data_IF_176829998747
#
_entry.id   IF_176829998747
#
_cell.length_a   1.000
_cell.length_b   1.000
_cell.length_c   1.000
_cell.angle_alpha   90.00
_cell.angle_beta   90.00
_cell.angle_gamma   90.00
#
_symmetry.space_group_name_H-M   'P 1'
#
loop_
_entity.id
_entity.type
_entity.pdbx_description
1 polymer ?
#
# COMPACT_ATOMS: atom_id res chain seq x y z
N UNK A 1 31.06 14.10 16.85
CA UNK A 1 29.38 14.79 17.06
C UNK A 1 28.98 13.06 16.22
N UNK A 2 27.99 12.57 16.44
CA UNK A 2 27.73 11.41 15.72
C UNK A 2 26.18 11.98 15.36
N UNK A 3 25.78 11.78 13.55
CA UNK A 3 24.52 12.07 13.82
C UNK A 3 24.25 10.77 12.94
N UNK A 4 23.19 10.05 14.04
CA UNK A 4 22.68 8.81 13.91
C UNK A 4 21.13 9.18 13.04
N UNK A 5 21.48 8.78 11.78
CA UNK A 5 19.99 8.89 10.43
C UNK A 5 19.07 7.55 11.13
N UNK A 6 18.48 7.86 11.84
CA UNK A 6 17.92 6.90 11.85
C UNK A 6 16.59 6.99 10.85
N UNK A 7 16.52 5.93 9.82
CA UNK A 7 15.99 5.98 8.37
C UNK A 7 14.64 5.13 9.71
N UNK A 8 13.26 5.81 9.40
CA UNK A 8 12.46 4.74 9.80
C UNK A 8 12.28 3.40 9.48
N UNK A 9 12.60 2.59 10.60
CA UNK A 9 12.51 0.44 9.86
C UNK A 9 11.25 0.72 9.10
N UNK A 10 10.79 0.63 8.03
CA UNK A 10 10.18 -0.09 7.31
C UNK A 10 9.58 -1.54 8.21
N UNK A 11 8.26 -1.46 8.28
CA UNK A 11 7.72 -2.32 9.68
C UNK A 11 7.38 -3.34 8.67
N UNK A 12 8.15 -4.54 8.56
CA UNK A 12 8.42 -5.44 8.21
C UNK A 12 6.95 -6.48 8.24
N UNK A 13 6.23 -5.81 7.48
CA UNK A 13 4.57 -6.72 7.79
C UNK A 13 4.62 -8.35 7.64
N UNK A 14 4.35 -8.89 8.42
CA UNK A 14 4.32 -9.95 8.73
C UNK A 14 3.26 -10.58 7.71
N UNK A 15 2.82 -12.11 8.03
CA UNK A 15 1.63 -12.71 7.18
C UNK A 15 0.48 -12.59 8.16
N UNK A 16 0.47 -12.08 9.20
CA UNK A 16 -0.47 -12.06 10.07
C UNK A 16 -0.87 -10.30 10.27
N UNK A 17 -0.46 -9.24 9.81
CA UNK A 17 -0.69 -8.33 9.83
C UNK A 17 -1.86 -8.10 8.87
N UNK A 18 -1.41 -9.02 7.50
CA UNK A 18 -2.34 -8.67 6.47
C UNK A 18 -3.44 -8.72 6.08
N UNK A 19 -4.22 -7.88 5.97
CA UNK A 19 -5.79 -8.03 6.32
C UNK A 19 -6.47 -8.79 4.61
N UNK A 20 -7.88 -8.81 4.82
CA UNK A 20 -8.15 -9.91 3.25
C UNK A 20 -9.35 -8.76 3.22
N UNK A 21 -9.51 -8.64 1.55
CA UNK A 21 -10.20 -7.77 0.94
C UNK A 21 -11.33 -8.37 0.24
N UNK A 22 -12.82 -8.24 -0.22
CA UNK A 22 -13.73 -9.36 -1.24
C UNK A 22 -13.25 -8.35 -2.58
N UNK A 23 -13.42 -8.61 -3.43
CA UNK A 23 -13.00 -8.29 -4.71
C UNK A 23 -14.34 -9.44 -5.78
N UNK A 24 -14.79 -8.43 -6.58
CA UNK A 24 -15.56 -9.28 -7.85
C UNK A 24 -14.48 -9.95 -8.62
N UNK A 25 -15.15 -11.38 -9.19
CA UNK A 25 -14.44 -12.48 -9.86
C UNK A 25 -13.47 -11.70 -11.23
N UNK A 26 -14.28 -10.62 -11.55
CA UNK A 26 -13.27 -9.87 -13.04
C UNK A 26 -11.98 -9.11 -11.97
N UNK A 27 -12.12 -8.59 -11.45
CA UNK A 27 -10.85 -7.46 -10.88
C UNK A 27 -10.33 -8.84 -9.80
N UNK A 28 -10.53 -9.68 -9.39
CA UNK A 28 -9.74 -10.79 -8.90
C UNK A 28 -8.60 -11.58 -10.22
N UNK A 29 -9.75 -11.53 -11.57
CA UNK A 29 -8.82 -12.06 -12.62
C UNK A 29 -7.86 -11.34 -12.98
N UNK A 30 -8.26 -9.63 -12.93
CA UNK A 30 -6.92 -8.95 -13.31
C UNK A 30 -5.77 -8.66 -12.55
N UNK A 31 -6.21 -8.65 -11.48
CA UNK A 31 -5.03 -8.71 -10.39
C UNK A 31 -4.20 -9.74 -10.76
N UNK A 32 -4.55 -10.98 -10.60
CA UNK A 32 -4.11 -12.59 -10.82
C UNK A 32 -3.26 -12.05 -12.12
N UNK A 33 -3.52 -12.18 -13.26
CA UNK A 33 -2.81 -11.95 -14.57
C UNK A 33 -2.12 -10.76 -14.52
N UNK A 34 -1.97 -9.87 -13.69
CA UNK A 34 -1.13 -8.87 -13.93
C UNK A 34 0.15 -9.02 -12.70
N UNK A 35 -0.25 -9.52 -11.74
CA UNK A 35 0.45 -10.09 -10.66
C UNK A 35 1.28 -11.13 -11.49
N UNK A 36 1.13 -12.02 -12.21
CA UNK A 36 1.62 -13.26 -12.87
C UNK A 36 2.67 -12.37 -13.94
N UNK A 37 2.29 -11.67 -14.88
CA UNK A 37 2.76 -10.92 -15.68
C UNK A 37 4.22 -9.82 -15.39
N UNK A 38 4.21 -9.38 -13.89
CA UNK A 38 5.16 -8.61 -13.07
C UNK A 38 6.21 -9.46 -12.44
N UNK A 39 6.07 -10.81 -12.27
CA UNK A 39 6.17 -11.88 -11.06
C UNK A 39 6.30 -10.85 -9.49
N UNK A 40 4.78 -10.73 -8.92
CA UNK A 40 4.86 -9.94 -8.32
C UNK A 40 3.49 -10.65 -7.49
N UNK A 41 3.42 -10.40 -5.71
CA UNK A 41 2.93 -10.96 -4.76
C UNK A 41 1.29 -10.20 -5.51
N UNK A 42 0.51 -10.50 -4.83
CA UNK A 42 -1.23 -9.62 -5.01
C UNK A 42 -1.31 -8.51 -4.04
N UNK A 43 -0.51 -8.60 -2.89
CA UNK A 43 -0.86 -7.90 -1.81
C UNK A 43 0.57 -6.39 -2.32
N UNK A 44 1.43 -7.02 -2.66
CA UNK A 44 2.59 -5.83 -3.21
C UNK A 44 2.17 -4.90 -4.28
N UNK A 45 0.98 -5.71 -5.44
CA UNK A 45 0.25 -5.47 -6.11
C UNK A 45 -0.36 -4.18 -5.77
N UNK A 46 -1.13 -4.33 -4.75
CA UNK A 46 -2.37 -3.46 -4.70
C UNK A 46 -1.58 -2.44 -3.47
N UNK A 47 -0.70 -2.88 -3.31
CA UNK A 47 0.62 -1.76 -1.75
C UNK A 47 0.72 -0.44 -3.32
N UNK A 48 1.60 -0.76 -4.04
CA UNK A 48 2.02 -0.26 -5.20
C UNK A 48 1.04 0.95 -5.77
N UNK A 49 -0.20 0.20 -6.60
CA UNK A 49 -1.15 0.82 -6.93
C UNK A 49 -1.84 2.01 -6.06
N UNK A 50 -2.28 1.60 -4.79
CA UNK A 50 -2.62 2.06 -3.70
C UNK A 50 -1.82 3.89 -3.41
N UNK A 51 -0.33 3.35 -3.41
CA UNK A 51 0.56 4.37 -3.71
C UNK A 51 0.01 5.31 -4.77
N UNK A 52 0.28 4.65 -5.84
CA UNK A 52 0.48 5.53 -7.01
C UNK A 52 -1.15 6.38 -7.16
N UNK A 53 -2.03 5.65 -7.01
CA UNK A 53 -3.19 6.26 -6.91
C UNK A 53 -3.04 7.76 -5.86
N UNK A 54 -2.39 7.65 -4.74
CA UNK A 54 -2.44 8.27 -3.54
C UNK A 54 -1.77 9.56 -4.14
N UNK A 55 -0.60 9.28 -4.43
CA UNK A 55 0.58 10.00 -5.44
C UNK A 55 -0.27 10.95 -6.47
N UNK A 56 -0.89 10.46 -7.44
CA UNK A 56 -1.42 10.70 -8.63
C UNK A 56 -2.45 11.01 -8.85
N UNK A 57 -3.52 11.32 -7.83
CA UNK A 57 -5.03 11.19 -8.31
C UNK A 57 -5.39 11.37 -6.88
N UNK A 58 -4.59 11.69 -6.00
CA UNK A 58 -5.38 12.62 -4.61
C UNK A 58 -4.57 14.19 -4.68
N UNK A 59 -5.60 15.24 -4.77
CA UNK A 59 -5.17 16.45 -4.21
C UNK A 59 -4.47 16.53 -2.90
N UNK A 60 -3.35 17.62 -2.53
CA UNK A 60 -2.68 17.49 -0.99
C UNK A 60 -3.93 17.53 -0.08
N UNK A 61 -4.70 18.50 -0.29
CA UNK A 61 -6.26 17.97 0.95
C UNK A 61 -6.56 17.20 1.16
N UNK A 62 -6.98 16.03 0.19
CA UNK A 62 -7.22 14.62 0.27
C UNK A 62 -6.08 13.66 0.91
N UNK A 63 -4.85 13.91 0.54
CA UNK A 63 -3.65 13.25 1.32
C UNK A 63 -3.50 13.49 2.62
N UNK A 64 -3.31 14.61 2.77
CA UNK A 64 -3.42 15.25 4.21
C UNK A 64 -4.82 14.86 4.72
N UNK A 65 -5.96 14.99 4.69
CA UNK A 65 -7.62 14.18 5.16
C UNK A 65 -6.83 12.54 5.37
N UNK A 66 -6.04 11.99 4.57
CA UNK A 66 -5.70 10.22 4.69
C UNK A 66 -4.77 10.03 5.46
N UNK A 67 -3.70 11.21 5.61
CA UNK A 67 -2.67 11.13 6.39
C UNK A 67 -3.42 10.94 7.84
N UNK A 68 -3.90 12.13 8.17
CA UNK A 68 -4.71 12.14 9.10
C UNK A 68 -5.49 11.14 10.17
N UNK A 69 -6.77 10.54 9.01
CA UNK A 69 -7.25 9.65 9.20
C UNK A 69 -6.64 7.86 9.64
N UNK A 70 -5.56 8.18 9.16
CA UNK A 70 -4.16 6.61 9.29
C UNK A 70 -3.94 6.81 10.06
N UNK A 71 -3.06 7.90 10.78
CA UNK A 71 -2.22 8.28 11.59
C UNK A 71 -2.66 8.07 13.14
N UNK A 72 -4.44 8.47 13.32
CA UNK A 72 -5.01 8.62 14.60
C UNK A 72 -5.38 7.38 14.87
N UNK A 73 -5.73 6.24 14.08
CA UNK A 73 -5.89 4.76 13.92
C UNK A 73 -5.05 3.74 14.29
N UNK A 74 -3.70 4.30 14.92
CA UNK A 74 -2.10 3.42 15.23
C UNK A 74 -1.87 3.61 16.48
#
# INVERSE_FOLDING_TARGET
MTNNNITPKKKVLTAQDRKNIKVTPESFSKIKTICTMKSMKNYEFIDEILEFYIANNLTEREQRILKNITSNNK
#
